data_IF_024213407647
#
_entry.id   IF_024213407647
#
_cell.length_a   1.000
_cell.length_b   1.000
_cell.length_c   1.000
_cell.angle_alpha   90.00
_cell.angle_beta   90.00
_cell.angle_gamma   90.00
#
_symmetry.space_group_name_H-M   'P 1'
#
loop_
_entity.id
_entity.type
_entity.pdbx_description
1 polymer ?
#
# COMPACT_ATOMS: atom_id res chain seq x y z
N UNK A 1 -7.05 12.37 16.38
CA UNK A 1 -6.22 11.87 15.48
C UNK A 1 -7.29 11.12 14.33
N UNK A 2 -7.00 11.25 12.94
CA UNK A 2 -7.89 10.90 11.44
C UNK A 2 -6.95 9.30 11.36
N UNK A 3 -7.72 8.68 11.09
CA UNK A 3 -6.97 7.45 10.73
C UNK A 3 -7.51 6.99 8.71
N UNK A 4 -6.64 6.77 8.61
CA UNK A 4 -6.74 6.37 6.91
C UNK A 4 -5.99 4.89 6.61
N UNK A 5 -6.96 4.03 5.66
CA UNK A 5 -6.12 2.69 5.48
C UNK A 5 -6.01 2.60 3.70
N UNK A 6 -5.44 2.54 3.29
CA UNK A 6 -4.61 2.64 1.89
C UNK A 6 -4.85 0.96 1.64
N UNK A 7 -5.88 0.65 0.62
CA UNK A 7 -5.78 -0.76 0.14
C UNK A 7 -5.18 -0.81 -1.18
N UNK A 8 -4.37 -1.56 -1.21
CA UNK A 8 -3.71 -1.99 -2.62
C UNK A 8 -4.13 -3.43 -3.17
N UNK A 9 -5.09 -3.51 -4.26
CA UNK A 9 -5.21 -4.54 -4.41
C UNK A 9 -4.56 -4.90 -5.68
N UNK A 10 -3.90 -6.67 -5.72
CA UNK A 10 -3.02 -6.92 -5.87
C UNK A 10 -3.25 -8.71 -7.06
N UNK A 11 -2.81 -8.92 -8.06
CA UNK A 11 -2.70 -9.98 -9.22
C UNK A 11 -1.43 -9.61 -9.61
N UNK A 12 -0.35 -10.74 -9.63
CA UNK A 12 0.90 -11.18 -10.19
C UNK A 12 1.66 -9.64 -10.22
N UNK A 13 1.54 -8.77 -9.54
CA UNK A 13 2.16 -7.24 -9.29
C UNK A 13 3.32 -7.08 -8.31
N UNK A 14 4.38 -8.42 -8.46
CA UNK A 14 5.23 -8.20 -7.59
C UNK A 14 6.43 -7.05 -7.10
N UNK A 15 6.25 -6.42 -8.83
CA UNK A 15 7.44 -5.18 -9.13
C UNK A 15 6.63 -3.89 -9.11
N UNK A 16 5.47 -3.70 -9.42
CA UNK A 16 4.63 -2.83 -9.30
C UNK A 16 4.11 -2.38 -8.27
N UNK A 17 3.74 -3.10 -7.03
CA UNK A 17 3.56 -3.38 -5.58
C UNK A 17 4.51 -2.51 -4.66
N UNK A 18 5.95 -2.92 -4.81
CA UNK A 18 6.96 -2.56 -4.24
C UNK A 18 7.04 -0.79 -4.67
N UNK A 19 7.25 -0.74 -6.26
CA UNK A 19 6.67 1.09 -6.70
C UNK A 19 5.41 1.88 -5.74
N UNK A 20 5.31 1.54 -5.80
CA UNK A 20 3.48 1.93 -5.58
C UNK A 20 3.71 2.24 -3.91
N UNK A 21 4.11 1.27 -3.06
CA UNK A 21 4.20 1.64 -1.46
C UNK A 21 5.11 2.53 -1.20
N UNK A 22 6.82 2.21 -2.00
CA UNK A 22 7.52 3.17 -1.56
C UNK A 22 6.95 4.94 -1.92
N UNK A 23 6.18 5.03 -3.23
CA UNK A 23 6.03 6.26 -3.66
C UNK A 23 4.52 7.12 -3.03
N UNK A 24 3.77 6.15 -1.65
CA UNK A 24 2.86 6.40 -0.52
C UNK A 24 3.51 7.91 0.08
N UNK A 25 2.65 8.77 -0.28
CA UNK A 25 3.28 9.98 0.52
C UNK A 25 3.15 10.37 1.99
N UNK A 26 3.83 9.49 2.44
CA UNK A 26 4.05 9.12 4.14
C UNK A 26 3.58 10.58 5.23
N UNK A 27 4.82 11.00 4.38
CA UNK A 27 5.10 12.51 5.30
C UNK A 27 3.91 13.82 5.38
N UNK A 28 3.23 13.80 4.12
CA UNK A 28 2.25 14.56 3.15
C UNK A 28 1.00 14.42 4.40
N UNK A 29 0.52 12.83 4.45
CA UNK A 29 -0.30 12.15 4.76
C UNK A 29 -0.08 12.60 6.48
N UNK A 30 1.08 12.41 7.22
CA UNK A 30 0.83 12.67 8.87
C UNK A 30 0.92 14.61 8.89
N UNK A 31 1.60 15.96 8.20
CA UNK A 31 1.84 16.89 8.31
C UNK A 31 0.06 17.14 8.04
N UNK A 32 -0.96 16.38 7.12
CA UNK A 32 -2.27 16.61 7.39
C UNK A 32 -3.31 16.09 8.69
N UNK A 33 -2.40 15.60 9.60
CA UNK A 33 -3.24 15.15 10.95
C UNK A 33 -3.63 13.49 10.64
N UNK A 34 -3.35 13.19 9.92
CA UNK A 34 -3.25 12.02 9.97
C UNK A 34 -2.41 10.50 9.94
N UNK A 35 -2.67 9.55 11.09
CA UNK A 35 -2.42 7.78 10.82
C UNK A 35 -2.78 7.30 9.40
N UNK A 36 -1.32 6.32 8.65
CA UNK A 36 -2.30 5.71 7.96
C UNK A 36 -1.87 3.92 8.33
N UNK A 37 -2.25 3.35 7.63
CA UNK A 37 -2.14 1.73 7.63
C UNK A 37 -2.14 1.49 5.90
N UNK A 38 -1.19 0.41 5.39
CA UNK A 38 -1.53 0.25 3.81
C UNK A 38 -1.90 -1.30 3.93
N UNK A 39 -2.74 -1.72 3.63
CA UNK A 39 -3.18 -2.93 3.50
C UNK A 39 -3.22 -4.07 1.99
N UNK A 40 -2.28 -4.75 1.70
CA UNK A 40 -1.63 -5.48 0.69
C UNK A 40 -3.24 -6.64 0.52
N UNK A 41 -4.05 -6.50 -0.40
CA UNK A 41 -4.70 -7.76 -0.94
C UNK A 41 -4.14 -8.33 -1.86
N UNK A 42 -4.01 -9.56 -1.21
CA UNK A 42 -3.84 -10.85 -2.99
C UNK A 42 -4.88 -11.37 -3.06
N UNK A 43 -5.15 -11.05 -4.57
CA UNK A 43 -6.34 -11.90 -5.39
C UNK A 43 -5.87 -13.59 -5.56
N UNK A 44 -4.46 -14.23 -5.21
CA UNK A 44 -4.21 -14.98 -5.23
C UNK A 44 -3.15 -15.25 -6.47
N UNK A 45 -2.24 -14.48 -6.88
CA UNK A 45 -0.86 -14.15 -7.16
C UNK A 45 -0.01 -15.37 -7.32
N UNK A 46 0.35 -15.77 -8.49
CA UNK A 46 1.66 -16.84 -8.54
C UNK A 46 3.10 -16.85 -9.16
N UNK A 47 2.98 -15.46 -8.76
CA UNK A 47 4.60 -15.04 -8.66
C UNK A 47 5.17 -14.30 -7.79
N UNK A 48 5.63 -13.75 -7.48
CA UNK A 48 6.82 -12.74 -6.75
C UNK A 48 5.88 -12.26 -5.90
N UNK A 49 4.74 -11.93 -6.00
CA UNK A 49 3.78 -11.30 -5.32
C UNK A 49 4.22 -11.09 -3.37
N UNK A 50 4.29 -10.36 -2.76
CA UNK A 50 4.50 -10.65 -1.21
C UNK A 50 3.75 -9.86 -0.66
N UNK A 51 2.59 -10.31 0.12
CA UNK A 51 1.74 -9.33 1.09
C UNK A 51 2.50 -8.99 2.57
#
# INVERSE_FOLDING_TARGET
MRNVVIMLPTLDEAKGLEVVAENIPSQKIKQMGWNYQVWVVDGGSTDETKS
#
